data_IF_351795701541
#
_entry.id   IF_351795701541
#
_cell.length_a   1.000
_cell.length_b   1.000
_cell.length_c   1.000
_cell.angle_alpha   90.00
_cell.angle_beta   90.00
_cell.angle_gamma   90.00
#
_symmetry.space_group_name_H-M   'P 1'
#
loop_
_entity.id
_entity.type
_entity.pdbx_description
1 polymer ?
#
# COMPACT_ATOMS: atom_id res chain seq x y z
N UNK A 1 -9.44 -18.64 7.69
CA UNK A 1 -9.07 -17.18 7.83
C UNK A 1 -8.07 -17.07 7.47
N UNK A 2 -8.28 -17.07 5.36
CA UNK A 2 -6.89 -16.84 4.91
C UNK A 2 -7.62 -15.63 4.01
N UNK A 3 -6.87 -14.27 4.90
CA UNK A 3 -7.08 -13.12 3.75
C UNK A 3 -5.93 -12.47 2.44
N UNK A 4 -5.25 -13.94 2.62
CA UNK A 4 -4.22 -13.71 1.03
C UNK A 4 -5.12 -13.91 0.01
N UNK A 5 -5.63 -12.74 -0.53
CA UNK A 5 -5.92 -12.60 -1.89
C UNK A 5 -4.59 -12.54 -2.84
N UNK A 6 -4.17 -13.83 -3.26
CA UNK A 6 -3.11 -13.60 -4.38
C UNK A 6 -3.52 -12.76 -5.40
N UNK A 7 -2.78 -11.50 -4.73
CA UNK A 7 -3.37 -10.59 -5.81
C UNK A 7 -2.96 -10.70 -6.89
N UNK A 8 -3.08 -11.13 -8.17
CA UNK A 8 -2.31 -10.93 -9.46
C UNK A 8 -1.94 -9.70 -9.86
N UNK A 9 -1.02 -9.28 -9.52
CA UNK A 9 -0.40 -8.03 -10.14
C UNK A 9 -0.45 -8.23 -11.52
N UNK A 10 -0.81 -7.70 -12.39
CA UNK A 10 -0.55 -7.60 -13.92
C UNK A 10 0.06 -6.51 -13.43
N UNK A 11 1.30 -6.93 -14.71
CA UNK A 11 2.78 -5.90 -14.78
C UNK A 11 2.85 -4.74 -13.98
N UNK A 12 1.51 -3.69 -13.85
CA UNK A 12 1.67 -2.79 -13.56
C UNK A 12 2.12 -2.99 -11.47
N UNK A 13 1.87 -4.08 -10.81
CA UNK A 13 2.11 -3.47 -9.45
C UNK A 13 3.53 -3.59 -8.81
N UNK A 14 4.28 -4.31 -9.73
CA UNK A 14 5.74 -3.68 -9.58
C UNK A 14 6.07 -2.38 -9.33
N UNK A 15 5.61 -1.67 -10.48
CA UNK A 15 5.67 0.03 -10.28
C UNK A 15 5.03 0.26 -9.16
N UNK A 16 4.04 0.08 -8.66
CA UNK A 16 3.52 0.64 -7.50
C UNK A 16 4.16 0.63 -6.35
N UNK A 17 4.25 -0.72 -5.94
CA UNK A 17 5.76 -1.27 -4.80
C UNK A 17 6.87 -0.11 -5.02
N UNK A 18 7.29 -0.42 -6.17
CA UNK A 18 8.73 0.79 -6.23
C UNK A 18 8.51 1.95 -5.91
N UNK A 19 7.40 2.78 -6.73
CA UNK A 19 6.82 4.02 -6.44
C UNK A 19 6.10 4.48 -4.56
N UNK A 20 5.75 3.94 -3.95
CA UNK A 20 5.30 3.32 -2.27
C UNK A 20 6.54 3.45 -2.10
N UNK A 21 7.79 2.77 -1.89
CA UNK A 21 9.33 2.53 -1.60
C UNK A 21 9.64 3.89 -2.20
N UNK A 22 9.94 4.60 -3.11
CA UNK A 22 10.76 5.80 -3.01
C UNK A 22 10.05 6.72 -2.63
N UNK A 23 8.32 6.99 -2.68
CA UNK A 23 7.90 8.15 -1.96
C UNK A 23 6.61 7.08 -1.25
N UNK A 24 6.88 6.95 0.11
CA UNK A 24 5.98 6.92 1.17
C UNK A 24 4.90 6.98 1.42
N UNK A 25 5.15 8.72 1.63
CA UNK A 25 4.10 9.71 1.34
C UNK A 25 3.15 10.15 0.16
N UNK A 26 3.04 8.95 -0.30
CA UNK A 26 2.29 9.91 -1.59
C UNK A 26 0.98 8.97 -1.36
N UNK A 27 0.64 8.19 -0.45
CA UNK A 27 -0.40 7.71 -0.10
C UNK A 27 -1.15 8.62 0.85
N UNK A 28 -2.90 8.27 0.80
CA UNK A 28 -3.62 9.29 1.40
C UNK A 28 -3.51 8.56 3.00
N UNK A 29 -3.45 9.25 3.79
CA UNK A 29 -3.65 8.92 5.28
C UNK A 29 -4.96 8.33 5.36
N UNK A 30 -5.33 7.45 6.34
CA UNK A 30 -6.41 6.81 6.83
C UNK A 30 -6.36 7.09 8.33
N UNK A 31 -6.01 8.21 8.78
CA UNK A 31 -5.47 8.17 9.97
C UNK A 31 -6.64 8.00 11.24
N UNK A 32 -8.29 8.24 10.43
CA UNK A 32 -9.51 8.03 11.22
C UNK A 32 -9.68 6.25 11.70
N UNK A 33 -9.03 5.93 10.83
CA UNK A 33 -9.08 3.97 11.20
C UNK A 33 -8.22 3.73 11.82
N UNK A 34 -6.29 3.86 11.75
CA UNK A 34 -5.24 4.21 11.87
C UNK A 34 -4.04 5.64 12.10
N UNK A 35 -3.15 5.97 12.25
CA UNK A 35 -2.77 7.17 12.00
C UNK A 35 -2.10 6.51 11.39
N UNK A 36 -1.18 5.36 11.76
CA UNK A 36 0.06 4.37 10.43
C UNK A 36 -0.62 4.34 8.99
N UNK A 37 -1.73 3.82 8.94
CA UNK A 37 -1.98 3.74 7.75
C UNK A 37 -2.32 4.39 6.73
N UNK A 38 -1.66 4.18 4.98
CA UNK A 38 -1.82 5.33 4.09
C UNK A 38 -2.60 4.07 3.02
N UNK A 39 -3.58 4.91 2.49
CA UNK A 39 -3.83 4.09 1.04
C UNK A 39 -3.50 4.84 -0.03
N UNK A 40 -3.30 4.13 -0.98
CA UNK A 40 -3.70 4.22 -2.89
C UNK A 40 -4.27 3.83 -3.50
N UNK A 41 -5.46 4.45 -3.99
CA UNK A 41 -6.40 3.35 -4.96
C UNK A 41 -6.03 2.68 -6.29
N UNK A 42 -6.12 1.46 -6.65
CA UNK A 42 -5.94 0.96 -7.75
C UNK A 42 -6.79 0.41 -8.01
N UNK A 43 -7.29 0.93 -9.34
CA UNK A 43 -8.35 0.60 -9.59
C UNK A 43 -9.50 0.79 -8.99
N UNK A 44 -10.27 -0.68 -8.78
CA UNK A 44 -11.34 -0.61 -8.24
C UNK A 44 -10.52 -1.41 -6.43
N UNK A 45 -9.75 -1.53 -6.48
CA UNK A 45 -9.15 -1.31 -4.85
C UNK A 45 -8.18 -0.59 -4.43
N UNK A 46 -7.90 -0.30 -2.62
CA UNK A 46 -6.69 -0.10 -1.94
C UNK A 46 -5.78 -0.82 -1.65
N UNK A 47 -4.66 -0.50 -2.38
CA UNK A 47 -3.83 -0.81 -1.08
C UNK A 47 -3.21 -0.36 -0.42
N UNK A 48 -3.21 -0.45 1.26
CA UNK A 48 -3.12 -0.47 2.19
C UNK A 48 -1.47 -1.14 2.40
N UNK A 49 -0.62 0.27 3.01
CA UNK A 49 0.28 0.03 3.93
C UNK A 49 0.78 1.06 4.93
N UNK A 50 1.54 0.53 5.70
CA UNK A 50 2.40 1.13 6.57
C UNK A 50 4.20 2.03 6.19
N UNK A 51 4.46 3.40 6.75
CA UNK A 51 5.76 3.53 6.58
C UNK A 51 6.32 3.05 7.93
N UNK A 52 7.68 2.57 8.09
CA UNK A 52 8.22 2.89 9.00
C UNK A 52 9.80 3.63 8.87
N UNK A 53 10.85 4.05 9.44
CA UNK A 53 11.98 4.61 9.65
C UNK A 53 12.74 3.88 8.01
N UNK A 54 12.80 2.76 8.26
CA UNK A 54 13.82 2.24 6.85
C UNK A 54 12.60 1.49 6.08
N UNK A 55 11.67 1.34 6.02
CA UNK A 55 11.03 0.36 5.70
C UNK A 55 9.39 0.73 5.02
N UNK A 56 8.76 -0.06 3.98
CA UNK A 56 7.13 0.20 3.93
C UNK A 56 6.84 -1.16 3.80
N UNK A 57 5.56 -1.18 4.56
CA UNK A 57 4.81 -2.67 4.27
C UNK A 57 3.78 -2.67 4.18
N UNK A 58 3.11 -3.94 3.06
CA UNK A 58 1.59 -3.50 2.94
C UNK A 58 0.62 -4.12 3.67
N UNK A 59 -0.38 -4.05 3.89
CA UNK A 59 -1.04 -4.42 5.38
C UNK A 59 -2.21 -5.14 4.21
#
# INVERSE_FOLDING_TARGET
MNYAKRVRFKNNGIFYCQNIAQFPNIGRSYAKFDPSIRGIPLDSYIIFYRVFEDSVVIV
#
